data_IF_830167517831
#
_entry.id   IF_830167517831
#
_cell.length_a   1.000
_cell.length_b   1.000
_cell.length_c   1.000
_cell.angle_alpha   90.00
_cell.angle_beta   90.00
_cell.angle_gamma   90.00
#
_symmetry.space_group_name_H-M   'P 1'
#
loop_
_entity.id
_entity.type
_entity.pdbx_description
1 polymer ?
#
# COMPACT_ATOMS: atom_id res chain seq x y z
N UNK A 1 -20.30 -79.78 -12.35
CA UNK A 1 -21.03 -78.64 -13.04
C UNK A 1 -21.16 -77.34 -12.55
N UNK A 2 -20.87 -76.89 -13.53
CA UNK A 2 -20.67 -75.04 -13.28
C UNK A 2 -19.80 -73.99 -12.31
N UNK A 3 -18.88 -73.65 -12.72
CA UNK A 3 -18.86 -72.45 -13.23
C UNK A 3 -19.11 -71.10 -11.64
N UNK A 4 -18.99 -70.27 -11.23
CA UNK A 4 -18.44 -68.77 -11.88
C UNK A 4 -17.01 -68.58 -11.14
N UNK A 5 -16.20 -67.46 -11.83
CA UNK A 5 -15.43 -66.83 -11.38
C UNK A 5 -15.87 -65.09 -11.34
N UNK A 6 -15.97 -64.59 -10.10
CA UNK A 6 -15.93 -63.41 -10.47
C UNK A 6 -15.18 -62.83 -9.25
N UNK A 7 -13.65 -61.83 -9.61
CA UNK A 7 -13.32 -60.99 -8.43
C UNK A 7 -13.85 -59.71 -8.57
N UNK A 8 -13.96 -58.90 -7.07
CA UNK A 8 -14.24 -57.47 -7.06
C UNK A 8 -13.07 -56.99 -6.30
N UNK A 9 -12.77 -56.14 -7.26
CA UNK A 9 -11.90 -54.51 -6.79
C UNK A 9 -10.69 -54.14 -6.45
N UNK A 10 -9.83 -53.49 -6.66
CA UNK A 10 -8.45 -53.23 -6.24
C UNK A 10 -8.53 -51.90 -5.48
N UNK A 11 -8.50 -51.35 -4.22
CA UNK A 11 -8.20 -49.96 -3.37
C UNK A 11 -8.65 -48.93 -3.67
N UNK A 12 -9.55 -48.51 -3.61
CA UNK A 12 -10.64 -47.13 -3.16
C UNK A 12 -9.40 -46.72 -1.78
N UNK A 13 -8.98 -45.27 -2.87
CA UNK A 13 -7.93 -44.30 -2.05
C UNK A 13 -8.66 -43.99 -0.89
N UNK A 14 -7.86 -43.66 0.41
CA UNK A 14 -7.44 -43.03 0.96
C UNK A 14 -7.94 -41.37 0.73
N UNK A 15 -9.61 -41.14 1.24
CA UNK A 15 -10.16 -39.58 1.49
C UNK A 15 -9.34 -38.79 2.36
N UNK A 16 -7.86 -38.47 1.92
CA UNK A 16 -7.31 -37.40 2.83
C UNK A 16 -8.28 -36.02 2.67
N UNK A 17 -9.00 -35.99 3.98
CA UNK A 17 -9.54 -34.73 4.26
C UNK A 17 -8.83 -33.31 3.75
N UNK A 18 -9.09 -32.63 2.47
CA UNK A 18 -8.29 -31.44 2.00
C UNK A 18 -8.72 -30.46 3.77
N UNK A 19 -7.38 -30.27 4.06
CA UNK A 19 -7.15 -29.44 5.54
C UNK A 19 -7.33 -27.87 4.24
N UNK A 20 -8.23 -27.53 4.58
CA UNK A 20 -8.71 -25.73 4.61
C UNK A 20 -7.42 -25.00 4.76
N UNK A 21 -6.32 -24.59 3.47
CA UNK A 21 -5.36 -24.05 3.56
C UNK A 21 -5.85 -22.47 4.33
N UNK A 22 -5.68 -22.09 5.59
CA UNK A 22 -5.69 -21.13 6.38
C UNK A 22 -4.85 -19.87 5.48
N UNK A 23 -5.31 -18.89 5.22
CA UNK A 23 -4.64 -17.36 5.08
C UNK A 23 -3.12 -17.59 5.22
N UNK A 24 -2.38 -17.24 4.16
CA UNK A 24 -0.91 -17.61 4.48
C UNK A 24 -0.32 -16.14 5.43
N UNK A 25 -0.14 -16.46 7.00
CA UNK A 25 0.95 -15.59 7.43
C UNK A 25 1.94 -14.89 6.89
N UNK A 26 1.56 -13.72 6.65
CA UNK A 26 2.28 -12.45 6.08
C UNK A 26 3.42 -12.00 7.22
N UNK A 27 4.38 -12.60 6.96
CA UNK A 27 5.51 -12.06 7.94
C UNK A 27 5.58 -10.38 7.99
N UNK A 28 5.22 -10.25 8.27
CA UNK A 28 5.31 -8.67 8.38
C UNK A 28 6.67 -8.04 9.04
N UNK A 29 7.39 -7.46 8.26
CA UNK A 29 9.50 -7.19 8.90
C UNK A 29 8.83 -6.09 9.82
N UNK A 30 10.42 -5.85 10.47
CA UNK A 30 10.32 -5.29 11.76
C UNK A 30 10.54 -3.84 11.34
N UNK A 31 10.04 -2.88 11.53
CA UNK A 31 10.10 -1.26 11.42
C UNK A 31 11.86 -0.99 12.01
N UNK A 32 11.92 -0.46 10.61
CA UNK A 32 13.62 0.24 10.50
C UNK A 32 13.92 1.30 11.23
N UNK A 33 12.70 2.18 12.37
CA UNK A 33 12.94 3.44 12.90
C UNK A 33 12.84 4.43 11.98
N UNK A 34 12.36 4.20 10.68
CA UNK A 34 12.20 5.44 10.37
C UNK A 34 11.66 7.01 10.69
N UNK A 35 12.12 7.80 10.66
CA UNK A 35 11.50 9.09 11.34
C UNK A 35 10.15 9.26 11.21
N UNK A 36 9.80 9.50 12.81
CA UNK A 36 8.42 9.66 12.83
C UNK A 36 8.09 10.91 12.41
N UNK A 37 6.76 10.81 12.27
CA UNK A 37 5.56 12.65 11.93
C UNK A 37 4.89 12.52 13.37
N UNK A 38 4.87 13.64 14.24
CA UNK A 38 4.17 13.55 15.73
C UNK A 38 3.50 14.85 15.47
N UNK A 39 2.61 15.02 16.78
CA UNK A 39 1.58 15.96 16.68
C UNK A 39 2.60 17.60 16.77
N UNK A 40 3.88 17.20 17.62
CA UNK A 40 4.61 18.68 17.88
C UNK A 40 5.53 18.85 15.88
N UNK A 41 5.39 18.09 15.01
CA UNK A 41 5.44 18.10 14.11
C UNK A 41 4.55 18.80 13.23
N UNK A 42 3.70 18.52 13.42
CA UNK A 42 2.19 18.84 12.93
C UNK A 42 1.98 20.72 12.97
N UNK A 43 2.44 20.70 14.39
CA UNK A 43 2.14 22.16 15.29
C UNK A 43 3.58 22.78 14.78
N UNK A 44 4.39 22.59 14.50
CA UNK A 44 5.54 22.59 13.64
C UNK A 44 5.08 23.29 12.08
N UNK A 45 4.76 22.77 11.84
CA UNK A 45 5.20 22.80 10.19
C UNK A 45 3.88 23.53 9.98
N UNK A 46 2.65 23.51 10.71
CA UNK A 46 1.33 23.77 10.25
C UNK A 46 1.03 25.86 11.15
N UNK A 47 1.45 25.80 12.50
CA UNK A 47 1.72 26.87 13.27
C UNK A 47 2.67 27.74 13.64
N UNK A 48 3.98 27.02 13.57
CA UNK A 48 4.93 28.33 13.82
C UNK A 48 5.64 28.93 12.05
N UNK A 49 5.85 30.24 12.32
CA UNK A 49 6.15 31.02 11.16
C UNK A 49 7.31 30.26 10.36
N UNK A 50 7.54 30.47 8.90
CA UNK A 50 8.64 29.89 8.15
C UNK A 50 10.11 30.61 8.98
N UNK A 51 10.06 32.30 9.01
CA UNK A 51 10.80 32.56 9.66
C UNK A 51 11.40 32.11 11.20
N UNK A 52 10.94 31.54 11.24
CA UNK A 52 11.22 30.56 12.96
C UNK A 52 11.42 28.90 12.49
N UNK A 53 11.41 28.36 11.33
CA UNK A 53 11.88 27.28 10.66
C UNK A 53 10.65 26.64 10.75
N UNK A 54 9.44 26.55 10.82
CA UNK A 54 7.72 26.29 10.40
C UNK A 54 7.67 26.48 9.06
N UNK A 55 6.67 25.87 8.48
CA UNK A 55 6.14 26.16 7.21
C UNK A 55 6.61 25.09 6.24
N UNK A 56 6.54 25.20 4.78
CA UNK A 56 7.12 24.52 3.96
C UNK A 56 8.23 23.90 4.24
N UNK A 57 9.35 24.61 4.36
CA UNK A 57 10.90 24.05 4.62
C UNK A 57 10.50 23.45 5.67
N UNK A 58 10.22 23.27 6.54
CA UNK A 58 10.06 22.00 7.62
C UNK A 58 9.51 21.08 7.31
N UNK A 59 8.66 20.95 6.68
CA UNK A 59 7.96 19.20 6.13
C UNK A 59 8.53 18.80 5.04
N UNK A 60 9.18 19.71 3.71
CA UNK A 60 10.47 19.36 3.13
C UNK A 60 11.51 18.94 3.79
N UNK A 61 12.09 19.59 4.60
CA UNK A 61 13.18 18.72 5.33
C UNK A 61 13.31 17.34 5.97
N UNK A 62 11.86 17.54 6.91
CA UNK A 62 11.22 16.00 7.16
C UNK A 62 11.13 15.03 6.25
N UNK A 63 10.05 15.00 4.82
CA UNK A 63 10.18 14.19 4.00
C UNK A 63 11.90 14.09 2.97
N UNK A 64 12.30 14.69 3.10
CA UNK A 64 13.99 14.13 2.52
C UNK A 64 14.83 13.12 3.71
N UNK A 65 14.91 14.06 4.44
CA UNK A 65 15.44 13.07 5.45
C UNK A 65 15.06 11.63 5.91
N UNK A 66 13.38 11.20 5.43
CA UNK A 66 12.86 10.38 5.41
C UNK A 66 13.04 9.04 4.37
N UNK A 67 13.10 9.65 3.16
CA UNK A 67 13.40 9.02 1.94
C UNK A 67 14.70 8.97 1.95
N UNK A 68 15.65 9.97 2.42
CA UNK A 68 17.41 9.08 2.78
C UNK A 68 17.54 8.51 3.61
N UNK A 69 16.88 7.68 4.79
CA UNK A 69 17.16 7.13 5.75
C UNK A 69 16.80 6.14 4.84
N UNK A 70 15.51 5.82 4.11
CA UNK A 70 15.09 4.52 3.61
C UNK A 70 15.44 4.39 2.06
N UNK A 71 16.42 5.50 1.83
CA UNK A 71 17.03 5.51 0.06
C UNK A 71 17.48 3.44 -0.27
N UNK A 72 18.07 2.91 0.82
CA UNK A 72 18.23 1.64 0.31
C UNK A 72 17.59 0.33 -0.29
N UNK A 73 16.31 0.91 1.13
CA UNK A 73 15.08 0.07 0.33
C UNK A 73 14.34 0.57 -0.54
N UNK A 74 14.35 1.55 -0.85
CA UNK A 74 13.27 1.91 -2.07
C UNK A 74 14.70 1.72 -2.97
N UNK A 75 15.98 2.12 -3.26
CA UNK A 75 16.54 1.39 -4.47
C UNK A 75 16.01 -0.47 -4.95
N UNK A 76 15.92 -1.12 -3.82
CA UNK A 76 15.68 -2.93 -3.85
C UNK A 76 14.85 -2.91 -3.81
N UNK A 77 13.44 -2.36 -3.44
CA UNK A 77 12.48 -2.50 -3.91
C UNK A 77 12.11 -2.01 -5.35
N UNK A 78 12.13 -1.05 -5.82
CA UNK A 78 12.22 -0.57 -6.94
C UNK A 78 13.17 -1.23 -7.79
N UNK A 79 14.38 -2.31 -7.38
CA UNK A 79 15.00 -3.03 -8.81
C UNK A 79 13.64 -4.14 -8.83
N UNK A 80 13.59 -4.81 -7.49
CA UNK A 80 12.54 -5.66 -7.64
C UNK A 80 11.34 -6.01 -8.02
N UNK A 81 11.09 -5.05 -8.04
CA UNK A 81 9.80 -4.58 -9.24
C UNK A 81 9.69 -3.70 -10.57
N UNK A 82 11.11 -3.66 -10.41
CA UNK A 82 11.28 -3.23 -12.08
C UNK A 82 10.95 -1.89 -12.22
N UNK A 83 10.95 -0.76 -11.41
CA UNK A 83 10.32 0.36 -11.27
C UNK A 83 11.65 1.71 -11.59
N UNK A 84 11.30 2.60 -12.10
CA UNK A 84 12.44 3.65 -11.61
C UNK A 84 12.57 3.72 -10.19
N UNK A 85 13.44 4.01 -9.72
CA UNK A 85 13.88 4.70 -8.49
C UNK A 85 13.21 5.90 -7.56
N UNK A 86 12.84 6.32 -8.84
CA UNK A 86 12.21 8.21 -8.71
C UNK A 86 11.17 7.86 -8.58
N UNK A 87 10.37 6.55 -9.05
CA UNK A 87 9.28 6.90 -9.07
C UNK A 87 8.58 6.64 -7.75
N UNK A 88 9.13 5.39 -7.04
CA UNK A 88 9.06 5.15 -5.05
C UNK A 88 9.21 6.24 -4.39
N UNK A 89 10.53 6.41 -4.87
CA UNK A 89 10.94 7.76 -3.66
C UNK A 89 10.08 8.87 -4.19
N UNK A 90 9.28 9.23 -5.16
CA UNK A 90 8.65 10.33 -5.39
C UNK A 90 7.10 10.04 -4.73
N UNK A 91 7.07 8.56 -5.02
CA UNK A 91 5.29 8.28 -4.05
C UNK A 91 5.98 8.57 -2.88
N UNK A 92 6.62 7.66 -2.33
CA UNK A 92 7.37 8.28 -0.71
C UNK A 92 7.28 9.22 0.16
N UNK A 93 7.66 10.45 -0.58
CA UNK A 93 7.99 11.56 -0.72
C UNK A 93 6.76 12.54 -0.31
N UNK A 94 6.29 12.21 -1.25
CA UNK A 94 4.50 12.82 -1.21
C UNK A 94 3.80 12.63 -0.06
N UNK A 95 3.70 11.33 0.18
CA UNK A 95 3.20 10.65 1.00
C UNK A 95 3.59 10.83 2.71
N UNK A 96 4.68 10.54 2.79
CA UNK A 96 5.57 11.26 4.34
C UNK A 96 5.10 12.64 5.02
N UNK A 97 4.27 12.20 6.11
CA UNK A 97 3.94 13.58 6.47
C UNK A 97 3.15 14.46 6.51
N UNK A 98 2.03 13.99 5.63
CA UNK A 98 0.90 13.78 5.16
C UNK A 98 -0.10 14.02 6.68
N UNK A 99 -0.21 13.02 7.61
CA UNK A 99 -1.25 12.80 8.68
C UNK A 99 -0.22 12.22 9.82
N UNK A 100 -0.43 12.63 10.67
CA UNK A 100 -0.23 12.09 12.20
C UNK A 100 -0.41 10.54 12.02
N UNK A 101 0.34 9.73 12.24
CA UNK A 101 0.06 7.98 12.01
C UNK A 101 -0.94 7.42 12.87
N UNK A 102 -0.96 7.99 14.22
CA UNK A 102 -1.58 7.91 15.32
C UNK A 102 -3.15 7.82 14.84
N UNK A 103 -3.43 8.96 14.00
CA UNK A 103 -5.09 9.40 13.77
C UNK A 103 -5.75 8.10 12.94
N UNK A 104 -5.04 7.99 11.76
CA UNK A 104 -5.52 6.71 10.70
C UNK A 104 -5.86 5.27 11.51
N UNK A 105 -4.94 5.07 12.68
CA UNK A 105 -5.26 4.14 13.55
C UNK A 105 -6.21 4.27 14.32
N UNK A 106 -6.99 5.52 14.80
CA UNK A 106 -8.23 5.70 15.84
C UNK A 106 -9.57 5.77 14.58
N UNK A 107 -9.30 6.36 13.61
CA UNK A 107 -9.86 6.40 12.61
C UNK A 107 -10.73 4.83 11.99
N UNK A 108 -9.91 4.11 11.98
CA UNK A 108 -9.78 3.00 11.27
C UNK A 108 -10.67 2.04 12.09
N UNK A 109 -10.41 2.31 13.65
CA UNK A 109 -10.85 1.27 14.67
C UNK A 109 -12.57 1.71 14.92
N UNK A 110 -12.47 2.93 14.92
CA UNK A 110 -14.21 3.74 14.83
C UNK A 110 -14.76 3.01 13.58
N UNK A 111 -14.30 3.13 12.41
CA UNK A 111 -14.66 2.39 11.58
C UNK A 111 -14.88 1.31 11.09
N UNK A 112 -13.82 0.45 12.09
CA UNK A 112 -14.08 -0.95 12.25
C UNK A 112 -15.41 -1.40 12.99
N UNK A 113 -15.56 -0.74 13.93
CA UNK A 113 -16.42 -0.65 15.31
C UNK A 113 -17.63 -0.70 14.45
N UNK A 114 -18.37 0.47 13.47
CA UNK A 114 -18.81 0.99 13.13
C UNK A 114 -19.70 0.01 11.84
N UNK A 115 -18.83 -0.94 10.86
CA UNK A 115 -18.55 -1.86 10.10
C UNK A 115 -18.68 -3.43 11.07
N UNK A 116 -18.83 -3.16 11.72
CA UNK A 116 -18.66 -4.89 12.37
C UNK A 116 -20.48 -5.26 12.73
N UNK A 117 -21.58 -4.67 12.68
CA UNK A 117 -22.67 -5.24 12.18
C UNK A 117 -22.90 -6.29 11.72
N UNK A 118 -23.71 -7.21 11.31
CA UNK A 118 -24.24 -7.95 9.99
C UNK A 118 -24.80 -6.97 8.77
N UNK A 119 -23.87 -7.95 7.52
CA UNK A 119 -24.23 -7.44 6.52
C UNK A 119 -25.15 -6.52 6.08
N UNK A 120 -26.43 -6.68 6.68
CA UNK A 120 -27.80 -5.67 6.17
C UNK A 120 -27.73 -4.43 6.83
N UNK A 121 -27.16 -4.35 7.67
CA UNK A 121 -26.66 -3.21 9.01
C UNK A 121 -25.71 -2.40 8.17
N UNK A 122 -25.08 -2.69 7.20
CA UNK A 122 -23.96 -1.70 6.17
C UNK A 122 -24.25 -0.60 6.05
N UNK A 123 -25.75 -0.25 5.62
CA UNK A 123 -26.37 0.70 5.17
C UNK A 123 -27.07 1.80 6.19
N UNK A 124 -26.95 1.72 7.40
CA UNK A 124 -26.82 2.48 8.58
C UNK A 124 -25.41 2.74 9.20
N UNK A 125 -24.45 2.47 8.49
CA UNK A 125 -23.15 2.63 8.86
C UNK A 125 -22.99 3.96 8.76
N UNK A 126 -22.13 5.06 9.83
CA UNK A 126 -22.25 6.62 9.70
C UNK A 126 -20.65 6.91 8.90
N UNK A 127 -20.27 5.99 9.05
CA UNK A 127 -18.50 6.25 8.81
C UNK A 127 -18.55 5.65 7.07
N UNK A 128 -16.98 5.76 6.69
CA UNK A 128 -16.49 5.09 5.71
C UNK A 128 -16.22 3.71 5.72
N UNK A 129 -16.20 2.84 5.00
CA UNK A 129 -15.57 1.08 4.81
C UNK A 129 -14.08 1.02 5.60
N UNK A 130 -14.01 0.76 6.69
CA UNK A 130 -12.63 0.59 7.02
C UNK A 130 -11.69 0.58 6.10
N UNK A 131 -11.85 -0.49 5.23
CA UNK A 131 -10.45 -0.84 4.20
C UNK A 131 -10.59 0.73 2.96
N UNK A 132 -10.78 1.73 3.34
CA UNK A 132 -10.96 2.89 3.10
C UNK A 132 -9.88 3.85 3.24
N UNK A 133 -9.07 3.26 4.39
CA UNK A 133 -8.48 3.59 6.03
C UNK A 133 -7.38 3.54 5.02
N UNK A 134 -6.26 4.54 4.75
CA UNK A 134 -4.81 4.56 4.67
C UNK A 134 -3.98 4.61 5.63
N UNK A 135 -2.53 3.65 5.91
CA UNK A 135 -1.96 3.36 6.59
C UNK A 135 -0.65 3.72 6.22
N UNK A 136 0.57 3.58 7.44
CA UNK A 136 1.76 3.60 7.07
C UNK A 136 2.68 4.66 6.72
N UNK A 137 3.47 4.95 6.79
CA UNK A 137 4.33 6.54 6.44
C UNK A 137 4.06 7.02 4.79
N UNK A 138 3.52 5.90 4.23
CA UNK A 138 3.95 5.89 2.92
C UNK A 138 1.72 5.62 2.54
N UNK A 139 1.09 5.75 3.13
CA UNK A 139 -0.40 6.21 3.13
C UNK A 139 -0.84 5.28 2.05
N UNK A 140 -1.04 3.57 2.35
CA UNK A 140 -1.58 3.12 1.06
C UNK A 140 -2.85 2.58 1.75
N UNK A 141 -3.76 2.39 1.40
CA UNK A 141 -5.17 1.74 1.29
C UNK A 141 -5.19 0.60 1.62
N UNK A 142 -5.88 -0.03 2.86
CA UNK A 142 -6.05 -1.54 3.17
C UNK A 142 -6.12 -2.02 2.47
N UNK A 143 -7.61 -1.44 1.16
CA UNK A 143 -8.27 -2.37 0.27
C UNK A 143 -6.76 -2.40 -1.07
N UNK A 144 -6.03 -1.29 -1.28
CA UNK A 144 -5.24 -1.38 -2.23
C UNK A 144 -4.05 -2.62 -1.77
N UNK A 145 -3.95 -2.35 -0.51
CA UNK A 145 -2.95 -3.50 -0.14
C UNK A 145 -3.26 -4.84 -0.09
N UNK A 146 -4.33 -5.13 0.38
CA UNK A 146 -4.87 -6.24 0.39
C UNK A 146 -5.14 -7.01 -1.07
N UNK A 147 -5.88 -5.82 -1.77
CA UNK A 147 -5.36 -6.57 -3.23
C UNK A 147 -3.80 -6.89 -4.10
N UNK A 148 -3.21 -5.73 -3.65
CA UNK A 148 -1.61 -6.04 -3.92
C UNK A 148 -1.37 -7.01 -2.92
N UNK A 149 -1.46 -7.63 -2.13
CA UNK A 149 -1.19 -9.06 -1.44
C UNK A 149 -1.95 -10.14 -2.31
N UNK A 150 -3.06 -10.29 -3.12
CA UNK A 150 -3.89 -11.26 -3.70
C UNK A 150 -4.89 -11.60 -2.16
N UNK A 151 -5.14 -10.93 -1.54
CA UNK A 151 -6.59 -11.17 -0.75
C UNK A 151 -7.80 -10.67 -1.48
N UNK A 152 -8.82 -10.99 -1.41
CA UNK A 152 -9.95 -10.22 -1.74
C UNK A 152 -10.48 -9.26 -0.72
N UNK A 153 -10.56 -8.28 -0.54
CA UNK A 153 -10.97 -6.94 0.41
C UNK A 153 -12.39 -7.31 0.98
N UNK A 154 -12.98 -7.62 -0.12
CA UNK A 154 -14.83 -8.21 0.87
C UNK A 154 -14.77 -9.01 1.61
N UNK A 155 -14.13 -10.17 1.55
CA UNK A 155 -13.98 -11.22 2.20
C UNK A 155 -12.83 -11.61 3.18
N UNK A 156 -11.89 -10.17 3.58
CA UNK A 156 -11.30 -10.17 3.96
C UNK A 156 -12.11 -9.67 6.04
N UNK A 157 -11.80 -10.41 6.70
CA UNK A 157 -12.66 -10.24 8.42
C UNK A 157 -11.48 -9.08 8.78
N UNK A 158 -12.30 -8.49 10.08
CA UNK A 158 -11.80 -7.13 10.68
C UNK A 158 -10.42 -7.96 11.23
N UNK A 159 -10.23 -8.89 11.92
CA UNK A 159 -8.35 -9.83 12.33
C UNK A 159 -7.60 -9.27 11.54
N UNK A 160 -8.25 -9.98 9.58
CA UNK A 160 -7.14 -9.96 8.30
C UNK A 160 -6.95 -8.47 8.61
N UNK A 161 -7.89 -7.34 8.60
CA UNK A 161 -7.89 -6.16 8.43
C UNK A 161 -6.97 -5.49 9.14
N UNK A 162 -7.07 -5.55 10.76
CA UNK A 162 -6.04 -5.14 11.89
C UNK A 162 -4.81 -5.35 11.52
N UNK A 163 -4.79 -7.18 11.23
CA UNK A 163 -2.99 -7.37 10.95
C UNK A 163 -2.71 -6.79 10.02
N UNK A 164 -2.96 -6.90 8.82
CA UNK A 164 -3.06 -6.11 7.85
C UNK A 164 -2.24 -4.50 8.20
N UNK A 165 -2.91 -3.73 8.67
CA UNK A 165 -3.05 -2.24 9.34
C UNK A 165 -1.60 -2.30 9.77
N UNK A 166 -1.72 -3.21 10.77
CA UNK A 166 -0.33 -3.25 11.79
C UNK A 166 0.97 -3.40 11.41
N UNK A 167 0.55 -3.94 10.33
CA UNK A 167 1.89 -4.47 9.29
C UNK A 167 2.15 -3.54 8.28
N UNK A 168 1.22 -2.52 8.15
CA UNK A 168 1.82 -0.79 6.99
C UNK A 168 2.10 -0.38 7.77
N UNK A 169 1.83 -0.05 9.26
CA UNK A 169 2.46 1.09 10.30
C UNK A 169 4.33 0.47 10.09
N UNK A 170 4.72 -0.35 9.86
CA UNK A 170 5.96 -1.12 9.38
C UNK A 170 6.60 -0.37 8.42
N UNK A 171 7.62 0.48 8.34
CA UNK A 171 8.06 1.28 7.32
C UNK A 171 8.69 0.33 6.34
N UNK A 172 9.28 -0.84 6.34
CA UNK A 172 9.44 -1.65 5.67
C UNK A 172 9.25 -2.65 5.11
N UNK A 173 7.52 -3.05 5.53
CA UNK A 173 6.67 -3.78 4.79
C UNK A 173 5.79 -2.83 3.78
N UNK A 174 5.91 -1.56 4.67
CA UNK A 174 4.92 -0.42 3.92
C UNK A 174 5.23 -0.29 2.07
N UNK A 175 6.86 0.26 2.56
CA UNK A 175 7.68 0.81 1.04
C UNK A 175 7.92 -0.82 0.36
N UNK A 176 7.34 -1.96 0.65
CA UNK A 176 7.51 -2.80 -0.39
C UNK A 176 6.34 -3.51 -0.56
N UNK A 177 5.42 -2.96 0.19
CA UNK A 177 3.98 -3.52 -1.07
C UNK A 177 3.67 -1.98 -1.68
N UNK A 178 4.03 -0.78 -1.52
CA UNK A 178 3.72 0.43 -2.43
C UNK A 178 4.66 -0.03 -4.18
N UNK A 179 5.68 -0.61 -3.64
CA UNK A 179 6.45 -1.08 -4.91
C UNK A 179 5.80 -1.83 -5.76
N UNK A 180 5.02 -3.05 -4.62
CA UNK A 180 4.75 -4.15 -5.23
C UNK A 180 3.22 -3.48 -6.29
N UNK A 181 2.57 -2.81 -5.18
CA UNK A 181 1.54 -1.86 -6.05
C UNK A 181 1.35 -0.79 -7.05
N UNK A 182 2.84 0.26 -7.04
CA UNK A 182 3.11 0.38 -7.96
C UNK A 182 3.58 -0.24 -9.62
N UNK A 183 4.10 -1.44 -9.36
CA UNK A 183 4.25 -2.85 -10.31
C UNK A 183 2.84 -3.00 -10.66
N UNK A 184 2.00 -3.40 -10.34
CA UNK A 184 0.60 -3.96 -10.54
C UNK A 184 -0.04 -2.99 -11.26
N UNK A 185 -0.24 -1.47 -10.69
CA UNK A 185 -0.41 -0.43 -11.85
C UNK A 185 0.00 0.17 -13.11
N UNK A 186 1.41 -0.60 -12.95
CA UNK A 186 2.24 -0.40 -14.68
C UNK A 186 1.31 -1.49 -15.41
N UNK A 187 1.60 -2.66 -14.81
CA UNK A 187 1.31 -4.05 -15.39
C UNK A 187 -0.82 -3.94 -16.12
N UNK A 188 -0.94 -3.45 -15.10
CA UNK A 188 -2.99 -2.98 -15.31
C UNK A 188 -2.87 -2.04 -16.65
N UNK A 189 -2.27 -1.42 -16.90
CA UNK A 189 -2.16 -0.15 -17.84
C UNK A 189 -1.69 -0.80 -19.36
N UNK A 190 -0.83 -1.94 -19.73
CA UNK A 190 -0.05 -2.69 -20.33
C UNK A 190 1.45 -1.85 -20.52
N UNK A 191 2.05 -1.34 -19.35
CA UNK A 191 3.18 -1.02 -19.19
C UNK A 191 4.16 -1.81 -18.88
N UNK A 192 5.17 -2.33 -19.87
CA UNK A 192 6.59 -3.05 -19.21
C UNK A 192 7.90 -2.64 -19.35
N UNK A 193 9.06 -2.42 -18.09
CA UNK A 193 9.94 -1.76 -18.07
C UNK A 193 11.05 -2.27 -19.71
N UNK A 194 11.40 -1.05 -20.01
CA UNK A 194 12.33 -0.01 -18.91
C UNK A 194 10.81 0.93 -18.94
N UNK A 195 10.41 1.72 -17.99
CA UNK A 195 9.77 2.31 -17.83
C UNK A 195 9.83 4.28 -18.25
N UNK A 196 9.51 4.92 -19.36
CA UNK A 196 9.72 6.07 -19.49
C UNK A 196 9.23 6.86 -18.31
N UNK A 197 9.16 8.51 -18.71
CA UNK A 197 8.59 9.17 -17.91
C UNK A 197 7.17 9.20 -18.22
N UNK A 198 6.97 9.48 -19.16
CA UNK A 198 5.16 9.39 -19.35
C UNK A 198 4.65 8.12 -18.73
N UNK A 199 5.54 6.83 -18.78
CA UNK A 199 4.55 5.96 -17.81
C UNK A 199 5.02 6.09 -16.60
N UNK A 200 5.47 6.79 -16.06
CA UNK A 200 5.91 7.65 -14.62
C UNK A 200 4.55 8.40 -14.33
N UNK A 201 4.32 9.35 -15.43
CA UNK A 201 3.15 10.06 -15.33
C UNK A 201 1.75 9.69 -14.74
N UNK A 202 1.87 8.34 -15.35
CA UNK A 202 0.42 7.90 -15.95
C UNK A 202 0.20 6.82 -14.74
N UNK A 203 1.03 6.01 -14.32
CA UNK A 203 1.41 5.33 -12.90
C UNK A 203 1.59 6.37 -11.71
N UNK A 204 2.10 7.20 -11.38
CA UNK A 204 1.88 7.76 -10.32
C UNK A 204 0.41 8.63 -10.15
N UNK A 205 -0.41 9.59 -11.67
CA UNK A 205 -2.01 9.89 -10.96
C UNK A 205 -2.62 8.64 -11.14
N UNK A 206 -2.56 6.99 -11.76
CA UNK A 206 -2.68 6.19 -11.26
C UNK A 206 -2.96 5.57 -9.35
N UNK A 207 -2.00 5.49 -9.27
CA UNK A 207 -1.74 5.93 -7.29
C UNK A 207 -2.45 6.70 -7.01
N UNK A 208 -2.69 7.69 -6.94
CA UNK A 208 -3.50 8.76 -6.45
C UNK A 208 -5.01 8.44 -6.39
N UNK A 209 -5.33 8.28 -8.34
CA UNK A 209 -6.84 8.34 -8.52
C UNK A 209 -7.43 7.09 -8.23
N UNK A 210 -6.66 6.14 -8.19
CA UNK A 210 -7.52 4.32 -7.69
C UNK A 210 -7.29 3.74 -9.46
N UNK A 211 -7.33 2.43 -9.34
CA UNK A 211 -7.31 1.26 -10.35
C UNK A 211 -8.77 1.68 -11.08
N UNK A 212 -9.98 1.85 -10.42
CA UNK A 212 -10.87 1.89 -10.92
C UNK A 212 -11.65 2.92 -12.37
N UNK A 213 -10.17 3.73 -12.39
CA UNK A 213 -10.50 4.84 -14.23
C UNK A 213 -9.63 4.47 -15.28
N UNK A 214 -10.45 4.40 -16.02
CA UNK A 214 -9.78 4.23 -17.28
C UNK A 214 -8.63 4.77 -17.84
N UNK A 215 -7.58 4.57 -18.64
CA UNK A 215 -6.47 5.15 -18.75
C UNK A 215 -6.92 6.13 -19.36
N UNK A 216 -7.87 6.92 -20.37
CA UNK A 216 -7.92 7.95 -20.55
C UNK A 216 -8.24 8.78 -19.78
N UNK A 217 -9.22 8.15 -18.90
CA UNK A 217 -9.21 9.34 -17.18
C UNK A 217 -8.32 9.61 -17.04
N UNK A 218 -7.33 8.88 -16.60
CA UNK A 218 -6.28 9.19 -15.73
C UNK A 218 -5.26 10.49 -16.49
N UNK A 219 -5.58 9.87 -17.71
CA UNK A 219 -4.66 10.76 -18.93
C UNK A 219 -4.88 12.39 -18.83
N UNK A 220 -6.88 12.34 -18.48
CA UNK A 220 -7.30 13.58 -18.00
C UNK A 220 -6.43 14.57 -17.13
N UNK A 221 -5.85 14.11 -16.11
CA UNK A 221 -5.53 14.41 -15.17
C UNK A 221 -4.23 13.58 -14.55
N UNK A 222 -2.98 14.36 -14.67
CA UNK A 222 -1.96 13.56 -14.33
C UNK A 222 -0.85 14.49 -13.64
N UNK A 223 -1.68 15.65 -12.81
CA UNK A 223 -0.52 16.28 -11.63
C UNK A 223 -0.10 15.86 -10.75
N UNK A 224 -0.34 14.99 -10.39
CA UNK A 224 0.63 13.69 -9.15
C UNK A 224 1.70 13.03 -9.96
N UNK A 225 1.58 12.58 -10.38
CA UNK A 225 2.92 12.17 -11.59
C UNK A 225 3.38 12.99 -12.02
N UNK A 226 3.44 14.35 -12.85
CA UNK A 226 3.50 14.94 -13.26
C UNK A 226 4.58 15.95 -12.11
N UNK A 227 4.25 16.05 -10.91
CA UNK A 227 4.93 16.13 -9.72
C UNK A 227 6.10 15.63 -9.67
N UNK A 228 5.79 14.44 -9.60
CA UNK A 228 7.14 13.56 -9.58
C UNK A 228 8.06 13.47 -10.73
N UNK A 229 7.54 13.72 -11.53
CA UNK A 229 8.77 13.91 -13.29
C UNK A 229 9.39 15.13 -12.68
N UNK A 230 8.48 16.63 -12.38
CA UNK A 230 9.21 17.59 -11.86
C UNK A 230 10.03 17.77 -11.33
N UNK A 231 9.89 16.97 -10.31
CA UNK A 231 11.00 17.02 -9.24
C UNK A 231 12.13 15.60 -9.15
N UNK A 232 12.04 15.35 -10.32
CA UNK A 232 12.83 13.73 -11.07
C UNK A 232 14.29 13.94 -10.13
N UNK A 233 15.22 15.22 -10.31
CA UNK A 233 16.79 15.20 -9.97
C UNK A 233 16.67 15.12 -8.47
N UNK A 234 15.34 15.75 -7.77
CA UNK A 234 15.84 15.39 -6.29
C UNK A 234 15.63 14.13 -5.87
N UNK A 235 14.54 13.52 -6.36
CA UNK A 235 14.78 12.00 -6.12
C UNK A 235 15.98 11.37 -5.92
N UNK A 236 16.50 11.98 -7.45
CA UNK A 236 17.72 11.03 -8.28
C UNK A 236 19.05 11.29 -6.56
N UNK A 237 18.87 12.61 -6.06
CA UNK A 237 20.17 12.85 -5.59
C UNK A 237 19.63 12.57 -3.57
N UNK A 238 18.27 12.02 -3.31
CA UNK A 238 18.35 11.91 -2.31
C UNK A 238 18.59 10.10 -2.02
N UNK A 239 18.33 9.63 -3.01
CA UNK A 239 18.91 8.13 -3.21
C UNK A 239 20.52 8.29 -3.84
N UNK A 240 21.20 8.83 -4.07
CA UNK A 240 22.85 8.70 -4.15
C UNK A 240 23.30 8.30 -2.29
#
# INVERSE_FOLDING_TARGET
MHEVFAEPVPGMGSKRRGRSTGVGTTVCNVSNGSPGWNLIDLFAWKLVPARWGGGRAYIQKFKDAWVGHNKQLILNESKKYQLPPELLAGVCWIEVGGDPSFIDRVAFEIRSFDWSGPPWADKQAITNHPNKTSFGAVSIQIRAAAETMGLNPADMTSSQARGLAACLEKDVFNIEVVAKHLSQLAAHDGFSAPLGQEQVRIIGARYNRGIGLTLDQIRKNTSYGNFIVKFWDRFTQLLR
#
